data_IF_158135523340
#
_entry.id   IF_158135523340
#
_cell.length_a   1.000
_cell.length_b   1.000
_cell.length_c   1.000
_cell.angle_alpha   90.00
_cell.angle_beta   90.00
_cell.angle_gamma   90.00
#
_symmetry.space_group_name_H-M   'P 1'
#
loop_
_entity.id
_entity.type
_entity.pdbx_description
1 polymer ?
#
# COMPACT_ATOMS: atom_id res chain seq x y z
N UNK A 1 -15.17 -21.54 23.20
CA UNK A 1 -14.84 -22.63 22.58
C UNK A 1 -14.90 -22.31 21.00
N UNK A 2 -14.12 -21.72 20.51
CA UNK A 2 -14.44 -21.25 19.37
C UNK A 2 -14.82 -22.23 18.29
N UNK A 3 -15.28 -21.87 17.23
CA UNK A 3 -15.57 -23.06 16.00
C UNK A 3 -14.39 -23.49 15.96
N UNK A 4 -13.36 -23.15 15.37
CA UNK A 4 -12.07 -23.67 15.16
C UNK A 4 -11.69 -24.40 15.99
N UNK A 5 -11.42 -24.71 17.50
CA UNK A 5 -10.89 -25.52 18.42
C UNK A 5 -12.15 -26.74 18.13
N UNK A 6 -13.09 -26.75 18.19
CA UNK A 6 -14.35 -28.23 18.02
C UNK A 6 -13.58 -28.77 16.79
N UNK A 7 -13.22 -28.13 15.57
CA UNK A 7 -12.90 -28.62 14.22
C UNK A 7 -11.63 -29.37 14.26
N UNK A 8 -10.90 -28.78 14.79
CA UNK A 8 -9.21 -29.26 15.46
C UNK A 8 -9.45 -30.48 16.38
N UNK A 9 -9.97 -30.24 17.71
CA UNK A 9 -10.13 -31.78 18.39
C UNK A 9 -10.73 -32.71 17.45
N UNK A 10 -11.89 -32.47 16.65
CA UNK A 10 -12.43 -33.56 16.24
C UNK A 10 -11.63 -34.51 15.23
N UNK A 11 -10.82 -33.50 14.05
CA UNK A 11 -9.55 -33.80 13.09
C UNK A 11 -8.63 -34.82 14.18
N UNK A 12 -8.04 -33.83 15.20
CA UNK A 12 -7.17 -35.13 16.24
C UNK A 12 -7.68 -35.89 16.64
N UNK A 13 -8.73 -36.48 17.07
CA UNK A 13 -9.43 -37.74 17.54
C UNK A 13 -9.33 -38.74 16.00
N UNK A 14 -9.90 -38.41 14.90
CA UNK A 14 -10.06 -39.05 13.65
C UNK A 14 -8.93 -39.64 13.92
N UNK A 15 -7.76 -38.77 13.46
CA UNK A 15 -6.20 -39.09 13.37
C UNK A 15 -5.78 -40.14 13.90
N UNK A 16 -5.92 -40.14 15.32
CA UNK A 16 -5.62 -40.90 16.48
C UNK A 16 -6.10 -42.22 16.81
N UNK A 17 -7.37 -42.68 15.83
CA UNK A 17 -7.92 -44.04 15.86
C UNK A 17 -6.86 -44.38 14.60
N UNK A 18 -5.94 -44.32 13.66
CA UNK A 18 -5.58 -44.61 12.84
C UNK A 18 -4.26 -45.45 13.05
N UNK A 19 -3.77 -46.54 13.14
CA UNK A 19 -2.91 -47.13 13.65
C UNK A 19 -1.51 -46.99 12.83
N UNK A 20 -0.19 -46.81 13.93
CA UNK A 20 1.02 -46.61 13.15
C UNK A 20 1.45 -47.88 11.96
N UNK A 21 1.86 -47.22 11.01
CA UNK A 21 2.91 -48.40 9.91
C UNK A 21 3.63 -49.03 10.57
N UNK A 22 4.25 -49.69 10.39
CA UNK A 22 5.61 -50.75 10.80
C UNK A 22 6.57 -50.71 9.50
N UNK A 23 7.76 -50.67 9.72
CA UNK A 23 9.14 -50.41 8.32
C UNK A 23 8.89 -51.31 7.61
N UNK A 24 7.96 -52.44 7.84
CA UNK A 24 8.11 -53.39 7.04
C UNK A 24 6.81 -53.25 6.03
N UNK A 25 5.79 -52.35 6.39
CA UNK A 25 4.58 -52.14 5.90
C UNK A 25 4.74 -50.94 5.28
N UNK A 26 5.32 -50.16 5.19
CA UNK A 26 5.47 -48.92 5.09
C UNK A 26 6.51 -49.20 3.43
N UNK A 27 7.83 -50.34 3.06
CA UNK A 27 7.77 -50.78 2.24
C UNK A 27 7.23 -51.17 1.17
N UNK A 28 6.54 -52.50 1.57
CA UNK A 28 4.95 -52.85 1.01
C UNK A 28 3.96 -52.01 0.64
N UNK A 29 3.63 -51.40 1.44
CA UNK A 29 2.55 -50.23 1.11
C UNK A 29 3.77 -49.10 -0.04
N UNK A 30 4.78 -48.75 0.09
CA UNK A 30 5.42 -47.70 -0.89
C UNK A 30 5.63 -48.50 -2.39
N UNK A 31 6.01 -49.90 -1.98
CA UNK A 31 5.62 -50.26 -3.64
C UNK A 31 4.39 -50.83 -4.36
N UNK A 32 3.37 -50.73 -3.46
CA UNK A 32 2.48 -50.28 -4.14
C UNK A 32 2.02 -49.53 -5.04
N UNK A 33 2.26 -48.70 -3.78
CA UNK A 33 2.13 -46.61 -4.17
C UNK A 33 2.78 -46.22 -5.58
N UNK A 34 4.01 -47.06 -5.83
CA UNK A 34 4.87 -47.18 -7.07
C UNK A 34 4.22 -47.51 -8.11
N UNK A 35 3.41 -48.49 -8.16
CA UNK A 35 2.42 -49.19 -9.07
C UNK A 35 0.82 -48.43 -9.25
N UNK A 36 0.66 -47.62 -8.85
CA UNK A 36 -0.58 -46.55 -8.75
C UNK A 36 -1.60 -47.04 -7.94
N UNK A 37 -1.27 -48.05 -7.19
CA UNK A 37 -2.48 -48.20 -6.25
C UNK A 37 -2.83 -46.72 -4.89
N UNK A 38 -4.29 -45.83 -5.59
CA UNK A 38 -5.20 -45.44 -4.71
C UNK A 38 -4.91 -45.86 -3.45
N UNK A 39 -5.66 -46.93 -3.57
CA UNK A 39 -5.50 -47.45 -1.69
C UNK A 39 -4.34 -47.40 -0.87
N UNK A 40 -3.46 -47.87 -1.41
CA UNK A 40 -2.41 -48.29 -0.54
C UNK A 40 -1.98 -46.35 -0.17
N UNK A 41 -1.61 -45.74 -1.21
CA UNK A 41 -1.04 -43.84 -0.90
C UNK A 41 -2.52 -43.74 0.11
N UNK A 42 -4.03 -43.73 0.18
CA UNK A 42 -4.10 -42.99 0.94
C UNK A 42 -4.31 -43.49 2.34
N UNK A 43 -4.05 -44.96 2.70
CA UNK A 43 -3.61 -45.86 3.99
C UNK A 43 -2.01 -45.30 4.41
N UNK A 44 -0.91 -44.66 3.17
CA UNK A 44 -0.14 -44.54 4.25
C UNK A 44 -0.12 -42.60 4.23
N UNK A 45 -0.84 -42.69 3.89
CA UNK A 45 -1.07 -40.89 3.75
C UNK A 45 -1.84 -40.49 5.25
N UNK A 46 -2.63 -41.53 5.63
CA UNK A 46 -3.21 -41.51 6.87
C UNK A 46 -2.87 -42.24 8.34
N UNK A 47 -2.11 -43.01 7.56
CA UNK A 47 -1.12 -43.24 9.57
C UNK A 47 0.06 -42.36 9.34
N UNK A 48 0.10 -41.54 8.61
CA UNK A 48 1.35 -40.41 9.21
C UNK A 48 0.55 -39.12 9.03
N UNK A 49 -0.67 -38.62 9.29
CA UNK A 49 -0.85 -37.51 9.44
C UNK A 49 -0.39 -36.90 10.92
N UNK A 50 -0.67 -37.59 11.58
CA UNK A 50 0.18 -37.08 13.19
C UNK A 50 1.76 -36.55 12.91
N UNK A 51 2.22 -36.91 11.88
CA UNK A 51 3.42 -36.60 12.04
C UNK A 51 3.56 -35.18 11.34
N UNK A 52 2.68 -35.08 10.66
CA UNK A 52 2.27 -33.45 9.95
C UNK A 52 1.48 -32.51 11.14
N UNK A 53 0.85 -33.21 12.11
CA UNK A 53 0.41 -31.82 13.32
C UNK A 53 1.17 -31.63 13.86
N UNK A 54 2.05 -32.50 14.41
CA UNK A 54 3.74 -32.20 15.48
C UNK A 54 4.46 -31.56 14.66
N UNK A 55 5.09 -31.34 13.21
CA UNK A 55 5.52 -30.49 12.60
C UNK A 55 4.94 -29.08 12.36
N UNK A 56 3.91 -28.69 12.49
CA UNK A 56 2.82 -27.78 11.87
C UNK A 56 2.87 -27.20 13.23
N UNK A 57 2.58 -27.83 14.39
CA UNK A 57 2.93 -27.06 16.14
C UNK A 57 3.27 -26.28 16.12
N UNK A 58 4.90 -26.30 15.76
CA UNK A 58 6.41 -25.73 15.79
C UNK A 58 6.18 -24.09 15.13
N UNK A 59 5.26 -24.72 13.68
CA UNK A 59 5.31 -23.15 13.28
C UNK A 59 3.66 -22.08 13.32
N UNK A 60 3.04 -22.81 14.60
CA UNK A 60 1.96 -21.95 14.89
C UNK A 60 2.11 -20.64 15.61
N UNK A 61 1.31 -19.64 15.76
CA UNK A 61 1.12 -18.19 15.66
C UNK A 61 2.03 -17.60 14.55
N UNK A 62 2.89 -18.16 13.61
CA UNK A 62 3.49 -16.88 12.43
C UNK A 62 2.52 -16.52 11.62
N UNK A 63 1.39 -16.30 11.96
CA UNK A 63 0.32 -15.55 10.77
C UNK A 63 -0.43 -16.86 10.11
N UNK A 64 -0.86 -17.55 10.55
CA UNK A 64 -1.81 -18.79 9.25
C UNK A 64 -2.45 -19.30 10.55
N UNK A 65 -3.72 -20.03 10.67
CA UNK A 65 -4.37 -20.90 11.31
C UNK A 65 -3.24 -21.83 11.75
N UNK A 66 -3.46 -23.02 12.33
CA UNK A 66 -3.18 -24.40 12.54
C UNK A 66 -3.68 -25.35 11.87
N UNK A 67 -4.71 -25.24 11.31
CA UNK A 67 -5.71 -25.59 10.83
C UNK A 67 -4.96 -25.57 9.16
N UNK A 68 -4.99 -24.26 8.45
CA UNK A 68 -4.39 -23.84 7.36
C UNK A 68 -2.87 -24.72 7.54
N UNK A 69 -2.06 -24.35 8.48
CA UNK A 69 -0.74 -25.13 8.74
C UNK A 69 -0.54 -26.98 8.47
N UNK A 70 -1.41 -27.36 8.87
CA UNK A 70 -1.35 -28.50 8.90
C UNK A 70 -2.36 -29.05 7.62
N UNK A 71 -3.41 -28.38 6.57
CA UNK A 71 -3.67 -28.53 5.39
C UNK A 71 -2.60 -28.85 4.18
N UNK A 72 -1.93 -27.59 4.40
CA UNK A 72 -0.31 -27.27 3.97
C UNK A 72 0.61 -28.35 3.65
N UNK A 73 1.03 -28.38 5.32
CA UNK A 73 1.66 -29.88 5.50
C UNK A 73 1.01 -31.12 5.04
N UNK A 74 -0.41 -31.65 5.12
CA UNK A 74 -0.84 -32.47 4.74
C UNK A 74 -0.25 -32.98 2.73
N UNK A 75 -0.49 -31.58 2.30
CA UNK A 75 0.15 -31.51 0.84
C UNK A 75 1.83 -31.64 0.56
N UNK A 76 2.47 -31.45 1.75
CA UNK A 76 3.76 -31.29 1.59
C UNK A 76 3.93 -33.47 1.83
N UNK A 77 3.21 -33.84 2.99
CA UNK A 77 3.55 -35.56 3.00
C UNK A 77 3.05 -36.09 2.00
N UNK A 78 1.74 -35.64 1.03
CA UNK A 78 1.22 -36.76 -0.30
C UNK A 78 2.31 -36.31 -1.16
N UNK A 79 3.13 -35.48 -1.16
CA UNK A 79 4.23 -35.42 -2.37
C UNK A 79 4.94 -35.79 -1.92
N UNK A 80 5.52 -36.15 -0.75
CA UNK A 80 6.50 -37.04 -0.70
C UNK A 80 6.23 -38.44 -0.25
N UNK A 81 5.05 -39.12 0.56
CA UNK A 81 4.27 -40.60 -0.12
C UNK A 81 5.24 -40.81 -1.68
N UNK A 82 3.70 -39.63 -2.55
CA UNK A 82 4.34 -39.92 -4.56
C UNK A 82 5.90 -40.31 -4.37
N UNK A 83 6.79 -39.84 -3.81
CA UNK A 83 8.20 -39.95 -4.16
C UNK A 83 8.95 -40.16 -3.62
N UNK A 84 8.80 -41.18 -2.04
CA UNK A 84 9.06 -41.90 -1.51
C UNK A 84 9.54 -43.15 -2.01
N UNK A 85 11.13 -43.51 -1.67
CA UNK A 85 12.04 -44.66 -2.19
C UNK A 85 12.36 -45.69 -0.92
N UNK A 86 11.73 -46.70 -0.63
CA UNK A 86 12.39 -47.40 0.88
C UNK A 86 13.63 -47.92 0.34
N UNK A 87 14.10 -48.38 -1.28
CA UNK A 87 15.61 -49.06 -1.35
C UNK A 87 16.46 -47.67 -0.87
N UNK A 88 16.35 -46.46 -0.51
CA UNK A 88 17.54 -45.82 -0.15
C UNK A 88 17.69 -45.73 1.58
N UNK A 89 17.17 -46.55 2.17
CA UNK A 89 17.40 -47.05 3.68
C UNK A 89 16.95 -46.24 4.53
N UNK A 90 16.29 -44.94 4.11
CA UNK A 90 15.77 -43.97 5.22
C UNK A 90 13.91 -44.01 5.34
N UNK A 91 13.95 -44.08 6.78
CA UNK A 91 12.79 -44.10 7.16
C UNK A 91 11.35 -43.02 6.48
N UNK A 92 10.31 -43.06 5.92
CA UNK A 92 9.32 -42.22 5.20
C UNK A 92 8.98 -41.17 6.49
N UNK A 93 9.50 -41.21 7.42
CA UNK A 93 9.21 -39.53 8.60
C UNK A 93 10.65 -39.08 8.49
N UNK A 94 11.53 -39.42 8.44
CA UNK A 94 12.61 -39.08 8.09
C UNK A 94 12.51 -37.99 6.74
N UNK A 95 11.97 -38.80 5.73
CA UNK A 95 11.92 -38.03 4.19
C UNK A 95 10.95 -37.29 4.05
N UNK A 96 9.81 -37.75 4.69
CA UNK A 96 8.45 -36.68 4.68
C UNK A 96 8.80 -35.22 5.38
N UNK A 97 9.00 -35.11 6.82
CA UNK A 97 9.43 -34.28 7.43
C UNK A 97 10.14 -33.01 6.60
N UNK A 98 11.29 -33.07 5.87
CA UNK A 98 11.50 -32.28 4.88
C UNK A 98 10.40 -31.88 3.76
N UNK A 99 9.58 -32.22 3.49
CA UNK A 99 8.54 -31.67 2.37
C UNK A 99 7.40 -31.48 3.30
N UNK A 100 7.35 -31.46 4.30
CA UNK A 100 5.83 -30.91 4.91
C UNK A 100 6.57 -29.91 5.42
N UNK A 101 8.28 -29.58 6.09
CA UNK A 101 8.57 -28.40 6.64
C UNK A 101 8.14 -27.18 5.12
N UNK A 102 8.89 -27.90 3.71
CA UNK A 102 8.90 -27.00 2.94
C UNK A 102 7.38 -26.46 1.94
N UNK A 103 6.62 -27.28 2.33
CA UNK A 103 5.42 -27.47 1.95
C UNK A 103 5.00 -25.74 3.52
N UNK A 104 4.71 -26.01 4.57
CA UNK A 104 4.32 -25.48 5.72
C UNK A 104 5.10 -23.83 4.92
N UNK A 105 6.55 -23.90 5.23
CA UNK A 105 7.67 -22.60 4.90
C UNK A 105 6.74 -21.84 3.59
N UNK A 106 6.25 -22.25 2.78
CA UNK A 106 6.17 -21.82 1.57
C UNK A 106 4.75 -21.35 1.80
N UNK A 107 3.42 -21.88 2.31
CA UNK A 107 2.57 -21.51 2.50
C UNK A 107 2.39 -20.12 3.52
N UNK A 108 3.24 -20.21 4.28
CA UNK A 108 3.58 -19.04 5.51
C UNK A 108 4.47 -17.83 4.43
N UNK A 109 5.57 -17.98 3.46
CA UNK A 109 5.50 -16.65 2.41
C UNK A 109 4.82 -16.62 2.15
N UNK A 110 3.63 -17.32 1.86
CA UNK A 110 2.64 -16.67 0.62
C UNK A 110 1.29 -16.51 0.91
N UNK A 111 1.25 -16.44 2.23
CA UNK A 111 -0.14 -16.39 2.60
C UNK A 111 -0.39 -15.43 4.25
N UNK A 112 0.82 -15.46 4.88
CA UNK A 112 1.08 -15.00 6.16
C UNK A 112 0.70 -13.73 6.49
N UNK A 113 0.82 -12.75 5.50
CA UNK A 113 0.68 -11.64 5.54
C UNK A 113 -0.65 -10.88 4.28
N UNK A 114 -1.01 -10.16 5.16
CA UNK A 114 -2.10 -9.08 4.32
C UNK A 114 -2.04 -8.76 3.41
N UNK A 115 -0.40 -7.92 3.26
CA UNK A 115 0.24 -7.33 1.69
C UNK A 115 1.02 -8.14 1.76
N UNK A 116 0.61 -9.38 0.70
CA UNK A 116 1.35 -10.56 -0.33
C UNK A 116 2.81 -9.96 -0.13
N UNK A 117 3.87 -10.68 0.13
CA UNK A 117 5.46 -9.84 -0.09
C UNK A 117 5.79 -11.34 -1.16
N UNK A 118 6.82 -11.49 -2.24
CA UNK A 118 7.71 -11.84 -3.00
C UNK A 118 8.48 -13.04 -1.97
N UNK A 119 8.24 -14.47 -2.09
CA UNK A 119 9.24 -15.49 -0.89
C UNK A 119 10.83 -14.75 -0.98
N UNK A 120 11.42 -14.07 -2.02
CA UNK A 120 12.91 -14.07 -1.53
C UNK A 120 12.85 -12.42 -0.59
N UNK A 121 12.08 -11.51 -0.52
CA UNK A 121 11.67 -10.29 0.24
C UNK A 121 11.51 -11.14 1.91
N UNK A 122 10.39 -11.88 1.82
CA UNK A 122 10.33 -12.38 2.85
C UNK A 122 11.51 -13.46 3.46
N UNK A 123 12.72 -13.69 2.62
CA UNK A 123 13.81 -14.86 3.21
C UNK A 123 14.78 -13.44 4.05
N UNK A 124 14.82 -12.32 2.99
CA UNK A 124 15.70 -11.10 3.30
C UNK A 124 15.24 -10.57 4.63
N UNK A 125 14.11 -10.65 4.56
CA UNK A 125 13.45 -10.22 6.18
C UNK A 125 13.72 -10.87 7.24
N UNK A 126 13.61 -12.06 7.22
CA UNK A 126 13.93 -13.16 7.98
C UNK A 126 15.64 -12.98 8.42
N UNK A 127 16.11 -13.01 7.57
CA UNK A 127 18.41 -12.73 7.69
C UNK A 127 17.76 -11.85 8.73
N UNK A 128 17.74 -10.73 8.04
CA UNK A 128 18.04 -9.71 8.78
C UNK A 128 17.09 -9.94 10.32
N UNK A 129 16.30 -10.10 10.85
CA UNK A 129 15.62 -9.88 11.73
C UNK A 129 16.53 -11.05 12.70
N UNK A 130 16.90 -12.32 12.13
CA UNK A 130 17.63 -13.73 13.08
C UNK A 130 19.10 -12.79 13.21
N UNK A 131 19.91 -11.96 12.16
CA UNK A 131 21.10 -11.19 12.64
C UNK A 131 20.90 -10.44 13.58
N UNK A 132 19.92 -9.04 13.65
CA UNK A 132 19.70 -8.36 14.33
C UNK A 132 19.50 -9.04 15.89
N UNK A 133 18.83 -9.91 16.01
CA UNK A 133 18.89 -10.96 17.61
C UNK A 133 20.00 -11.27 17.90
N UNK A 134 20.70 -11.97 16.85
CA UNK A 134 22.80 -12.20 17.47
C UNK A 134 23.22 -10.99 17.61
N UNK A 135 23.06 -10.08 16.75
CA UNK A 135 23.77 -8.77 17.08
C UNK A 135 23.47 -7.83 18.48
N UNK A 136 22.13 -7.98 19.23
CA UNK A 136 21.55 -7.66 20.33
C UNK A 136 22.26 -8.43 21.04
N UNK A 137 21.87 -9.63 21.23
CA UNK A 137 22.26 -10.02 22.19
C UNK A 137 24.13 -10.23 22.15
N UNK A 138 24.80 -9.71 21.61
CA UNK A 138 26.37 -9.42 21.81
C UNK A 138 26.27 -7.92 22.19
N UNK A 139 26.08 -6.86 21.55
CA UNK A 139 25.76 -5.61 21.72
C UNK A 139 25.02 -5.05 23.25
N UNK A 140 24.64 -5.99 23.71
CA UNK A 140 23.42 -5.42 24.57
C UNK A 140 22.31 -4.80 24.49
N UNK A 141 21.81 -3.70 23.21
CA UNK A 141 21.17 -3.22 22.70
C UNK A 141 20.46 -3.24 21.06
N UNK A 142 19.61 -2.86 20.88
CA UNK A 142 19.22 -3.39 19.50
C UNK A 142 20.39 -2.37 18.41
N UNK A 143 20.98 -3.31 17.13
CA UNK A 143 21.99 -2.48 16.21
C UNK A 143 21.10 -1.85 15.67
N UNK A 144 21.84 -0.75 14.68
CA UNK A 144 21.42 0.04 13.87
C UNK A 144 21.48 -0.60 12.69
N UNK A 145 20.57 0.32 11.76
CA UNK A 145 20.32 -0.24 10.45
C UNK A 145 21.59 0.04 9.12
N UNK A 146 22.78 0.54 10.02
CA UNK A 146 24.50 0.79 9.35
C UNK A 146 25.26 -0.31 9.99
N UNK A 147 25.42 -0.76 11.08
CA UNK A 147 25.69 -1.97 11.77
C UNK A 147 25.41 -3.60 11.15
N UNK A 148 23.63 -3.70 11.01
CA UNK A 148 23.37 -4.25 10.49
C UNK A 148 23.48 -4.47 8.57
N UNK A 149 23.55 -3.44 8.02
CA UNK A 149 23.95 -3.45 6.40
C UNK A 149 25.30 -4.02 6.30
N UNK A 150 26.44 -3.44 6.99
CA UNK A 150 27.71 -4.15 7.29
C UNK A 150 28.13 -5.98 7.52
N UNK A 151 27.34 -5.95 8.49
CA UNK A 151 27.25 -7.67 8.64
C UNK A 151 26.71 -8.37 7.53
N UNK A 152 25.40 -7.97 6.77
CA UNK A 152 24.75 -7.99 6.15
C UNK A 152 25.51 -8.17 4.93
N UNK A 153 26.59 -6.97 4.12
CA UNK A 153 26.82 -6.75 3.34
C UNK A 153 25.64 -5.95 2.22
N UNK A 154 24.91 -5.21 2.82
CA UNK A 154 23.90 -4.18 2.12
C UNK A 154 23.80 -3.09 2.62
N UNK A 155 23.58 -2.16 2.15
CA UNK A 155 23.29 -0.86 2.43
C UNK A 155 21.99 -0.20 3.66
N UNK A 156 22.50 0.11 4.45
CA UNK A 156 21.70 0.55 5.74
C UNK A 156 20.18 0.79 5.49
N UNK A 157 20.27 1.95 4.31
CA UNK A 157 19.19 2.01 3.68
C UNK A 157 17.60 1.27 3.26
N UNK A 158 18.83 -0.08 2.71
CA UNK A 158 17.31 -1.13 2.30
C UNK A 158 17.00 -2.33 3.60
N UNK A 159 18.26 -2.05 4.63
CA UNK A 159 17.80 -2.58 6.06
C UNK A 159 16.53 -1.83 6.71
N UNK A 160 16.30 -0.52 6.13
CA UNK A 160 15.63 0.51 6.75
C UNK A 160 14.26 -0.22 6.54
N UNK A 161 13.99 -0.56 4.93
CA UNK A 161 13.40 -0.66 3.98
C UNK A 161 12.28 -1.99 4.07
N UNK A 162 13.65 -3.25 4.39
CA UNK A 162 13.27 -4.29 4.87
C UNK A 162 12.20 -4.22 6.16
N UNK A 163 13.20 -4.05 6.85
CA UNK A 163 12.80 -3.87 8.37
C UNK A 163 10.92 -3.44 7.87
N UNK A 164 10.51 -1.66 7.19
CA UNK A 164 9.33 -1.43 7.53
C UNK A 164 8.33 -2.38 6.37
N UNK A 165 9.09 -2.91 5.79
CA UNK A 165 8.00 -3.52 4.92
C UNK A 165 7.90 -5.17 5.56
N UNK A 166 8.38 -5.23 7.28
CA UNK A 166 8.31 -6.47 8.00
C UNK A 166 7.26 -6.49 8.14
N UNK A 167 6.50 -4.91 8.83
CA UNK A 167 5.77 -4.99 9.72
C UNK A 167 3.93 -5.34 9.35
N UNK A 168 3.68 -5.54 10.49
CA UNK A 168 2.44 -6.08 10.18
C UNK A 168 1.24 -4.94 10.42
N UNK A 169 0.25 -4.98 9.25
CA UNK A 169 -0.91 -4.25 9.43
C UNK A 169 -1.85 -4.38 10.74
N UNK A 170 -2.05 -3.15 11.19
CA UNK A 170 -3.38 -3.57 12.31
C UNK A 170 -4.28 -3.54 11.77
N UNK A 171 -5.61 -4.00 12.80
CA UNK A 171 -6.74 -3.69 12.10
C UNK A 171 -7.82 -2.50 12.67
N UNK A 172 -8.21 -2.26 11.72
CA UNK A 172 -9.37 -0.26 11.77
C UNK A 172 -9.89 -1.00 12.64
N UNK A 173 -10.61 -1.54 12.77
CA UNK A 173 -11.64 -2.16 13.75
C UNK A 173 -11.08 -2.48 15.33
N UNK A 174 -10.02 -2.84 15.43
CA UNK A 174 -9.01 -2.59 16.67
C UNK A 174 -9.37 -1.26 17.71
N UNK A 175 -9.77 -2.10 19.24
CA UNK A 175 -10.30 -1.01 20.26
C UNK A 175 -9.29 -0.08 20.52
N UNK A 176 -9.10 0.93 20.71
CA UNK A 176 -8.20 1.86 20.94
C UNK A 176 -8.44 1.77 22.54
N UNK A 177 -7.44 1.63 23.75
CA UNK A 177 -7.04 1.74 25.14
C UNK A 177 -8.18 0.31 25.58
N UNK A 178 -8.64 0.57 26.87
CA UNK A 178 -9.46 -0.40 27.99
C UNK A 178 -10.62 -0.42 27.75
N UNK A 179 -11.50 0.94 27.22
CA UNK A 179 -12.74 0.99 26.75
C UNK A 179 -13.02 0.70 25.10
N UNK A 180 -13.84 -0.53 25.53
CA UNK A 180 -13.98 -0.77 23.63
C UNK A 180 -15.14 0.10 23.08
N UNK A 181 -15.33 1.21 23.37
CA UNK A 181 -15.81 2.29 22.92
C UNK A 181 -15.45 2.72 21.84
N UNK A 182 -14.25 2.98 21.38
CA UNK A 182 -13.65 3.86 20.26
C UNK A 182 -12.83 2.77 19.49
N UNK A 183 -13.02 2.42 18.01
CA UNK A 183 -11.73 2.13 17.42
C UNK A 183 -11.43 2.89 16.73
N UNK A 184 -10.08 2.48 15.93
CA UNK A 184 -9.39 2.88 14.81
C UNK A 184 -9.37 3.55 14.04
N UNK A 185 -10.88 3.19 13.17
CA UNK A 185 -11.44 3.70 12.19
C UNK A 185 -12.32 4.96 12.21
N UNK A 186 -12.63 5.14 13.63
CA UNK A 186 -13.01 6.34 14.08
C UNK A 186 -12.12 7.58 14.15
N UNK A 187 -10.71 7.62 14.76
CA UNK A 187 -10.30 8.74 14.76
C UNK A 187 -9.21 8.79 13.37
N UNK A 188 -9.41 8.13 12.28
CA UNK A 188 -8.30 8.15 11.12
C UNK A 188 -9.41 8.94 10.18
N UNK A 189 -9.16 10.13 10.06
CA UNK A 189 -9.87 11.36 8.94
C UNK A 189 -10.29 11.25 7.43
N UNK A 190 -10.51 11.32 6.93
CA UNK A 190 -10.72 11.37 5.22
C UNK A 190 -10.08 12.57 4.87
N UNK A 191 -8.63 12.16 4.45
CA UNK A 191 -7.58 13.38 4.19
C UNK A 191 -7.97 13.78 2.86
N UNK A 192 -9.18 13.09 1.67
CA UNK A 192 -9.67 13.14 0.76
C UNK A 192 -10.68 14.50 0.56
N UNK A 193 -11.63 14.46 1.79
CA UNK A 193 -12.17 14.62 2.31
C UNK A 193 -13.17 16.43 2.24
N UNK A 194 -13.45 16.65 0.74
CA UNK A 194 -13.81 18.15 0.92
C UNK A 194 -14.63 18.29 2.16
N UNK A 195 -13.93 19.87 2.48
CA UNK A 195 -14.41 20.79 3.83
C UNK A 195 -15.70 21.09 3.27
N UNK A 196 -16.46 21.94 3.73
CA UNK A 196 -17.96 22.46 3.50
C UNK A 196 -17.23 23.86 2.62
N UNK A 197 -16.60 24.31 3.12
CA UNK A 197 -16.02 25.30 2.69
C UNK A 197 -15.47 25.39 1.19
N UNK A 198 -14.53 24.61 0.96
CA UNK A 198 -14.29 23.92 -0.61
C UNK A 198 -15.38 23.55 -1.33
N UNK A 199 -16.26 22.98 -0.97
CA UNK A 199 -17.59 22.57 -1.71
C UNK A 199 -18.69 23.60 -1.96
N UNK A 200 -18.68 25.02 -1.14
CA UNK A 200 -19.04 25.94 -1.66
C UNK A 200 -18.11 26.89 -1.86
N UNK A 201 -16.80 27.10 -1.75
CA UNK A 201 -15.81 27.78 -3.16
C UNK A 201 -16.24 27.21 -4.04
N UNK A 202 -16.22 25.99 -4.47
CA UNK A 202 -16.38 25.53 -5.72
C UNK A 202 -17.47 25.33 -6.51
N UNK A 203 -18.52 25.83 -5.46
CA UNK A 203 -20.02 26.25 -5.81
C UNK A 203 -20.13 27.55 -6.65
N UNK A 204 -19.47 28.82 -5.75
CA UNK A 204 -19.54 29.78 -5.91
C UNK A 204 -18.39 30.00 -7.32
N UNK A 205 -17.33 29.38 -7.62
CA UNK A 205 -16.83 29.54 -8.60
C UNK A 205 -17.88 28.89 -9.88
N UNK A 206 -18.08 27.89 -9.95
CA UNK A 206 -18.73 27.28 -10.73
C UNK A 206 -20.18 28.46 -11.02
N UNK A 207 -20.97 28.89 -10.14
CA UNK A 207 -21.33 30.16 -10.41
C UNK A 207 -21.12 31.26 -10.76
N UNK A 208 -19.83 31.84 -10.74
CA UNK A 208 -19.47 33.08 -11.45
C UNK A 208 -18.64 32.64 -12.74
N UNK A 209 -18.45 31.41 -13.05
CA UNK A 209 -17.89 31.06 -14.35
C UNK A 209 -19.56 31.29 -15.48
N UNK A 210 -20.43 30.79 -15.10
CA UNK A 210 -21.86 30.84 -15.27
C UNK A 210 -21.39 32.15 -16.15
N UNK A 211 -22.01 32.74 -14.95
CA UNK A 211 -21.91 34.58 -15.44
C UNK A 211 -20.93 35.03 -16.33
N UNK A 212 -19.61 34.95 -15.94
CA UNK A 212 -18.56 35.12 -17.28
C UNK A 212 -18.74 34.71 -18.31
N UNK A 213 -19.66 33.47 -18.63
CA UNK A 213 -19.41 33.09 -20.18
C UNK A 213 -20.62 33.49 -20.78
N UNK A 214 -21.70 34.09 -20.19
CA UNK A 214 -22.96 35.66 -20.93
C UNK A 214 -22.51 36.55 -21.51
N UNK A 215 -21.25 36.66 -21.20
CA UNK A 215 -20.26 37.86 -21.66
C UNK A 215 -19.62 37.52 -23.19
N UNK A 216 -19.90 36.74 -23.55
CA UNK A 216 -19.76 35.65 -24.58
C UNK A 216 -20.53 35.82 -25.74
N UNK A 217 -20.57 35.99 -27.07
CA UNK A 217 -21.10 35.65 -27.98
C UNK A 217 -21.56 33.64 -27.99
N UNK A 218 -22.61 33.75 -28.44
CA UNK A 218 -23.53 32.51 -28.77
C UNK A 218 -22.32 30.85 -29.10
N UNK A 219 -21.65 31.74 -30.22
CA UNK A 219 -20.82 30.77 -30.89
C UNK A 219 -19.36 30.66 -30.18
N UNK A 220 -18.79 31.52 -29.44
CA UNK A 220 -17.64 32.01 -28.78
C UNK A 220 -17.89 30.81 -27.40
N UNK A 221 -19.20 31.03 -26.91
CA UNK A 221 -19.61 30.11 -25.56
C UNK A 221 -19.79 28.57 -26.07
N UNK A 222 -19.54 28.58 -26.85
CA UNK A 222 -19.91 26.89 -27.82
C UNK A 222 -18.73 26.21 -27.28
N UNK A 223 -17.47 27.27 -28.38
CA UNK A 223 -16.55 26.44 -28.53
C UNK A 223 -15.90 26.59 -27.22
N UNK A 224 -16.23 27.41 -26.38
CA UNK A 224 -15.31 27.27 -24.93
C UNK A 224 -15.84 26.01 -24.02
N UNK A 225 -17.57 26.31 -23.95
CA UNK A 225 -17.82 24.80 -23.06
C UNK A 225 -17.79 23.36 -23.84
N UNK A 226 -17.45 23.57 -25.43
CA UNK A 226 -16.80 21.83 -25.87
C UNK A 226 -15.27 21.74 -25.55
N UNK A 227 -14.47 23.41 -25.65
CA UNK A 227 -13.11 22.76 -25.66
C UNK A 227 -12.43 22.32 -24.02
N UNK A 228 -13.10 23.21 -23.10
CA UNK A 228 -12.82 22.48 -21.85
C UNK A 228 -13.67 21.13 -21.36
N UNK A 229 -15.22 21.30 -21.12
CA UNK A 229 -15.94 20.01 -21.33
C UNK A 229 -16.91 20.79 -20.00
N UNK A 230 -16.91 22.22 -19.98
CA UNK A 230 -17.88 23.28 -19.39
C UNK A 230 -19.72 22.65 -19.16
N UNK A 231 -19.75 21.68 -20.18
CA UNK A 231 -21.26 21.23 -20.30
C UNK A 231 -21.32 19.82 -19.83
N UNK A 232 -20.53 19.40 -19.12
CA UNK A 232 -20.23 18.52 -18.45
C UNK A 232 -20.07 17.15 -18.71
N UNK A 233 -19.36 17.03 -20.69
CA UNK A 233 -18.85 16.54 -21.32
C UNK A 233 -16.98 16.25 -20.87
N UNK A 234 -16.18 15.59 -22.17
CA UNK A 234 -14.84 15.59 -21.63
C UNK A 234 -14.37 16.31 -22.36
N UNK A 235 -13.24 17.06 -22.41
CA UNK A 235 -12.74 18.00 -23.04
C UNK A 235 -12.11 17.82 -24.29
N UNK A 236 -12.35 18.27 -25.69
CA UNK A 236 -12.43 18.01 -27.14
C UNK A 236 -11.01 19.10 -27.07
N UNK A 237 -10.72 18.16 -28.26
CA UNK A 237 -9.06 18.76 -28.69
C UNK A 237 -10.11 20.14 -30.13
N UNK A 238 -8.79 20.69 -30.46
CA UNK A 238 -9.61 21.40 -31.24
C UNK A 238 -9.40 21.60 -32.65
N UNK A 239 -9.36 20.06 -32.67
CA UNK A 239 -9.32 19.06 -34.49
C UNK A 239 -10.71 18.65 -34.66
N UNK A 240 -11.61 18.09 -33.18
CA UNK A 240 -12.85 17.82 -32.79
C UNK A 240 -13.85 19.07 -32.81
N UNK A 241 -13.21 19.82 -32.22
CA UNK A 241 -14.33 21.46 -32.39
C UNK A 241 -14.07 21.46 -33.71
N UNK A 242 -13.21 21.71 -34.44
CA UNK A 242 -13.39 22.14 -36.00
C UNK A 242 -14.23 21.35 -36.85
N UNK A 243 -14.29 20.01 -36.38
CA UNK A 243 -15.08 19.00 -37.11
C UNK A 243 -16.55 19.23 -36.92
N UNK A 244 -17.18 19.54 -35.54
CA UNK A 244 -18.29 20.31 -35.21
C UNK A 244 -19.03 21.04 -35.56
N UNK A 245 -17.61 22.37 -35.76
CA UNK A 245 -18.16 23.84 -36.48
C UNK A 245 -17.98 23.73 -37.66
N UNK A 246 -17.37 22.95 -38.53
CA UNK A 246 -17.33 23.21 -39.44
C UNK A 246 -16.47 24.32 -40.59
N UNK A 247 -15.20 24.32 -39.54
CA UNK A 247 -14.15 25.52 -39.67
C UNK A 247 -12.97 24.94 -39.45
N UNK A 248 -11.97 25.63 -40.05
CA UNK A 248 -10.68 25.00 -40.00
C UNK A 248 -9.77 25.55 -38.15
N UNK A 249 -9.07 24.18 -37.75
CA UNK A 249 -8.18 24.06 -37.00
C UNK A 249 -7.86 25.67 -36.41
N UNK A 250 -7.34 26.08 -37.10
CA UNK A 250 -6.67 27.80 -37.25
C UNK A 250 -7.66 29.07 -36.53
N UNK A 251 -8.74 28.63 -37.51
CA UNK A 251 -9.94 29.67 -37.08
C UNK A 251 -10.59 29.43 -35.25
N UNK A 252 -10.88 28.21 -35.06
CA UNK A 252 -11.25 28.00 -33.62
C UNK A 252 -10.05 28.03 -32.53
N UNK A 253 -8.64 28.52 -32.95
CA UNK A 253 -7.49 28.25 -32.35
C UNK A 253 -8.01 30.32 -31.89
N UNK A 254 -8.22 31.16 -33.41
CA UNK A 254 -8.18 32.45 -33.08
C UNK A 254 -9.65 32.81 -32.21
N UNK A 255 -10.43 32.12 -32.47
CA UNK A 255 -12.26 32.28 -31.97
C UNK A 255 -11.60 31.85 -30.17
N UNK A 256 -11.04 30.82 -29.76
CA UNK A 256 -10.77 31.07 -28.80
C UNK A 256 -10.20 31.55 -27.92
N UNK A 257 -8.98 32.55 -28.59
CA UNK A 257 -8.38 33.48 -28.09
C UNK A 257 -9.12 34.65 -27.75
N UNK A 258 -9.80 34.93 -28.38
CA UNK A 258 -11.11 36.36 -28.03
C UNK A 258 -11.52 35.95 -27.11
N UNK A 259 -12.09 34.88 -27.39
CA UNK A 259 -12.99 34.52 -25.92
C UNK A 259 -12.43 34.53 -24.92
N UNK A 260 -11.10 34.12 -24.47
CA UNK A 260 -10.54 34.38 -23.51
C UNK A 260 -10.01 35.46 -23.63
N UNK A 261 -10.05 36.42 -24.51
CA UNK A 261 -9.27 37.93 -24.14
C UNK A 261 -10.61 38.79 -23.31
N UNK A 262 -12.12 38.48 -24.16
CA UNK A 262 -12.86 38.88 -23.70
C UNK A 262 -13.13 38.53 -22.17
N UNK A 263 -13.25 36.80 -22.09
CA UNK A 263 -13.05 36.75 -20.20
C UNK A 263 -12.57 37.72 -19.17
N UNK A 264 -11.11 37.51 -19.32
CA UNK A 264 -9.94 38.26 -19.30
C UNK A 264 -10.53 39.36 -18.48
N UNK A 265 -11.08 40.47 -19.93
CA UNK A 265 -11.08 41.30 -19.61
C UNK A 265 -12.63 41.98 -18.55
N UNK A 266 -13.28 40.97 -18.43
CA UNK A 266 -14.65 41.20 -17.73
C UNK A 266 -14.35 40.67 -16.27
N UNK A 267 -13.32 39.82 -16.05
CA UNK A 267 -12.92 39.32 -15.12
C UNK A 267 -11.71 40.54 -14.23
N UNK A 268 -11.46 41.26 -15.00
CA UNK A 268 -10.66 42.19 -14.61
C UNK A 268 -11.25 43.54 -14.05
N UNK A 269 -12.85 43.93 -15.19
CA UNK A 269 -13.55 44.75 -14.33
C UNK A 269 -14.53 44.38 -13.32
N UNK A 270 -14.50 42.92 -12.87
CA UNK A 270 -15.55 42.86 -11.83
C UNK A 270 -14.26 42.98 -10.65
N UNK A 271 -12.94 42.70 -10.80
CA UNK A 271 -12.28 42.51 -9.52
C UNK A 271 -11.28 43.98 -9.25
N UNK A 272 -11.84 44.72 -10.26
CA UNK A 272 -11.59 46.08 -9.96
C UNK A 272 -13.32 47.17 -10.15
N UNK A 273 -14.47 47.13 -8.92
CA UNK A 273 -15.20 47.82 -9.58
C UNK A 273 -15.03 49.25 -8.79
N UNK A 274 -13.76 49.30 -7.76
CA UNK A 274 -13.68 51.03 -7.14
C UNK A 274 -11.94 51.15 -7.78
N UNK A 275 -11.78 51.71 -8.64
CA UNK A 275 -10.72 52.35 -9.28
C UNK A 275 -9.67 53.39 -8.29
N UNK A 276 -8.57 52.37 -8.15
CA UNK A 276 -7.24 53.25 -7.15
C UNK A 276 -7.60 53.74 -6.28
N UNK A 277 -8.09 53.96 -4.87
CA UNK A 277 -8.33 54.13 -3.62
C UNK A 277 -8.80 52.98 -2.29
N UNK A 278 -7.53 52.42 -1.97
CA UNK A 278 -7.90 51.53 -0.83
C UNK A 278 -7.11 50.02 -0.40
N UNK A 279 -5.83 50.82 -0.22
CA UNK A 279 -4.61 49.49 -0.96
C UNK A 279 -4.17 49.03 0.66
N UNK A 280 -4.93 48.55 1.89
CA UNK A 280 -4.42 48.19 2.75
C UNK A 280 -5.65 46.78 3.00
N UNK A 281 -6.64 46.22 2.62
CA UNK A 281 -7.37 45.27 2.85
C UNK A 281 -7.11 44.24 1.86
N UNK A 282 -6.85 44.30 0.58
CA UNK A 282 -7.00 43.25 -0.07
C UNK A 282 -5.63 41.95 -0.37
N UNK A 283 -4.95 42.22 0.32
CA UNK A 283 -3.06 41.53 0.69
C UNK A 283 -3.87 40.25 0.55
N UNK A 284 -4.94 39.41 1.13
CA UNK A 284 -5.33 37.96 1.27
C UNK A 284 -6.10 37.57 0.10
N UNK A 285 -7.15 38.15 -0.46
CA UNK A 285 -7.46 37.99 -2.07
C UNK A 285 -6.52 37.97 -2.97
N UNK A 286 -5.59 38.17 -2.89
CA UNK A 286 -4.76 38.11 -3.95
C UNK A 286 -3.95 36.97 -4.14
N UNK A 287 -3.56 36.36 -3.06
CA UNK A 287 -2.88 34.80 -3.35
C UNK A 287 -4.31 33.91 -3.95
N UNK A 288 -5.47 34.01 -3.57
CA UNK A 288 -6.06 33.19 -3.99
C UNK A 288 -6.43 33.44 -5.94
N UNK A 289 -6.48 34.79 -6.12
CA UNK A 289 -6.30 35.03 -7.21
C UNK A 289 -5.48 34.63 -8.27
N UNK A 290 -3.96 34.87 -7.85
CA UNK A 290 -2.99 34.70 -8.27
C UNK A 290 -2.92 33.03 -8.93
N UNK A 291 -3.03 32.60 -7.81
CA UNK A 291 -3.56 30.83 -8.13
C UNK A 291 -4.63 30.69 -9.57
N UNK A 292 -5.01 31.34 -9.71
CA UNK A 292 -6.66 31.09 -10.46
C UNK A 292 -6.34 31.90 -11.92
N UNK A 293 -5.24 32.94 -12.01
CA UNK A 293 -4.37 33.11 -13.42
C UNK A 293 -3.26 31.96 -13.66
N UNK A 294 -3.14 31.26 -13.14
CA UNK A 294 -1.70 30.53 -13.16
C UNK A 294 -2.41 29.33 -13.54
N UNK A 295 -3.39 28.68 -13.27
CA UNK A 295 -4.30 27.22 -13.71
C UNK A 295 -5.27 27.81 -15.09
N UNK A 296 -5.40 29.32 -15.69
CA UNK A 296 -6.05 29.53 -16.84
C UNK A 296 -4.89 29.77 -17.85
N UNK A 297 -3.08 30.34 -17.12
CA UNK A 297 -2.83 30.19 -17.84
C UNK A 297 -2.15 29.00 -18.54
N UNK A 298 -2.29 27.69 -17.51
CA UNK A 298 -2.22 26.01 -17.58
C UNK A 298 -2.79 25.10 -18.27
N UNK A 299 -4.25 26.11 -18.31
CA UNK A 299 -5.10 25.81 -19.44
C UNK A 299 -5.21 25.85 -20.67
N UNK A 300 -4.37 27.18 -21.60
CA UNK A 300 -3.94 27.69 -22.38
C UNK A 300 -3.37 26.46 -23.05
N UNK A 301 -2.76 25.34 -22.76
CA UNK A 301 -2.04 24.81 -23.93
C UNK A 301 -1.55 23.04 -23.20
N UNK A 302 -3.01 22.35 -23.40
CA UNK A 302 -3.00 20.97 -22.69
C UNK A 302 -1.43 19.97 -23.37
N UNK A 303 -1.34 20.31 -24.03
CA UNK A 303 0.22 20.23 -24.96
C UNK A 303 1.57 20.22 -24.35
N UNK A 304 1.40 21.25 -23.10
CA UNK A 304 2.29 21.62 -21.94
C UNK A 304 2.12 20.05 -20.88
N UNK A 305 0.98 20.21 -20.61
CA UNK A 305 1.09 19.31 -19.34
C UNK A 305 1.74 17.73 -19.72
N UNK A 306 2.35 17.50 -20.59
CA UNK A 306 3.10 16.58 -20.72
C UNK A 306 4.74 16.58 -21.17
N UNK A 307 5.00 17.64 -20.96
CA UNK A 307 6.53 18.20 -20.85
C UNK A 307 7.02 18.53 -19.69
N UNK A 308 8.09 18.10 -19.46
CA UNK A 308 8.80 18.14 -18.17
C UNK A 308 9.10 20.26 -17.92
N UNK A 309 8.62 20.23 -16.78
CA UNK A 309 9.05 21.79 -16.37
C UNK A 309 10.62 22.21 -16.83
N UNK A 310 10.70 23.40 -17.87
CA UNK A 310 12.00 23.83 -18.18
C UNK A 310 12.71 24.48 -17.12
N UNK A 311 13.83 23.66 -16.82
CA UNK A 311 14.60 24.43 -15.66
C UNK A 311 15.07 25.60 -15.40
N UNK A 312 14.69 27.03 -15.76
CA UNK A 312 14.30 27.90 -15.77
C UNK A 312 13.26 28.39 -14.21
N UNK A 313 12.59 27.18 -14.04
CA UNK A 313 11.45 27.03 -12.57
C UNK A 313 12.28 26.92 -11.45
N UNK A 314 13.51 26.59 -11.42
CA UNK A 314 13.99 25.56 -9.68
C UNK A 314 14.56 27.02 -9.33
N UNK A 315 14.20 28.25 -9.70
CA UNK A 315 15.19 29.23 -9.05
C UNK A 315 14.10 30.50 -8.07
N UNK A 316 12.68 30.14 -7.88
CA UNK A 316 11.59 31.55 -8.09
C UNK A 316 10.63 31.12 -6.61
N UNK A 317 11.15 29.98 -6.06
CA UNK A 317 9.80 29.38 -4.59
C UNK A 317 11.10 29.70 -3.52
N UNK A 318 10.61 30.80 -2.68
CA UNK A 318 11.50 30.74 -1.62
C UNK A 318 10.66 29.16 -0.85
N UNK A 319 11.69 28.65 -0.68
CA UNK A 319 11.48 27.35 0.96
C UNK A 319 10.50 27.86 1.76
N UNK A 320 9.55 27.53 2.60
CA UNK A 320 9.15 28.16 3.67
C UNK A 320 10.30 27.69 4.75
N UNK A 321 10.73 29.00 5.02
CA UNK A 321 12.01 28.60 5.99
C UNK A 321 11.46 27.80 7.75
N UNK A 322 11.81 26.75 7.86
CA UNK A 322 11.83 25.96 8.65
C UNK A 322 12.12 26.99 10.32
N UNK A 323 11.26 27.32 10.89
CA UNK A 323 11.34 27.76 11.99
C UNK A 323 12.33 27.10 12.72
N UNK A 324 13.41 27.26 13.22
CA UNK A 324 14.25 26.97 14.12
C UNK A 324 13.55 26.92 15.59
N UNK A 325 13.37 25.56 16.15
CA UNK A 325 12.55 25.90 17.46
C UNK A 325 13.70 26.13 18.48
N UNK A 326 13.76 26.89 19.43
CA UNK A 326 14.58 27.46 20.07
C UNK A 326 15.32 26.29 21.26
N UNK A 327 16.45 25.88 21.06
CA UNK A 327 16.79 24.81 22.09
C UNK A 327 16.42 25.42 23.30
N UNK A 328 16.24 24.84 23.98
CA UNK A 328 15.96 25.04 25.33
C UNK A 328 17.33 24.25 26.48
N UNK A 329 17.89 25.58 26.69
CA UNK A 329 18.76 25.00 27.70
C UNK A 329 18.38 24.63 28.93
N UNK A 330 18.71 22.92 29.32
CA UNK A 330 19.03 22.13 30.24
C UNK A 330 19.99 23.38 31.28
N UNK A 331 19.39 23.83 32.52
CA UNK A 331 20.09 24.13 33.43
C UNK A 331 20.74 23.04 34.63
N UNK A 332 21.99 23.37 34.56
CA UNK A 332 22.28 22.30 35.76
C UNK A 332 21.89 22.73 37.12
N UNK A 333 21.32 21.69 37.56
CA UNK A 333 21.55 22.04 39.13
C UNK A 333 22.38 21.53 39.66
N UNK A 334 23.58 21.89 40.53
CA UNK A 334 24.48 21.35 40.85
C UNK A 334 23.39 20.89 42.42
N UNK A 335 23.57 19.45 42.99
CA UNK A 335 23.33 18.59 44.10
C UNK A 335 24.83 19.26 45.34
N UNK A 336 24.52 19.86 46.34
CA UNK A 336 26.03 19.94 46.98
C UNK A 336 25.78 18.90 47.60
N UNK A 337 26.94 18.27 47.94
CA UNK A 337 27.38 16.79 48.78
C UNK A 337 27.75 17.11 50.53
N UNK A 338 26.49 17.06 51.15
CA UNK A 338 26.76 16.61 52.20
C UNK A 338 27.13 15.73 53.31
N UNK A 339 28.55 15.13 53.75
CA UNK A 339 28.67 14.18 54.57
C UNK A 339 28.14 12.78 54.98
#
# INVERSE_FOLDING_TARGET
MNESDIGLNRYLREIGRIPLLTPQQEVELAAKVKKGDAKAREQMINANLRLVVTIAHDYANLGLPLLDLISEGNIGLTKAVERFDPNKGAKLSTYAMWWIKQSIKRALANQSKTIRLPVHLVDKIAKVRRVSLQMSDQLGREPTDDELGEELGIAGEKVGRLKSLGIRPASLDAPIGDDDSTEFSEVIGDEDAQTPFELLRDQNLRNEMGGLLEVLDNREKKIISKRFGLDGGKPKTLEDVSKDFGVTRERIRQLQNIALAKLRRALSKREDPLGRSGGAQLTNLYASGRAYYDAIDLAVDPDVLLAEPPQKWQGRYPHPQQKKIPRVRSGRHGVPAER
#
